data_IF_341386533572
#
_entry.id   IF_341386533572
#
_cell.length_a   1.000
_cell.length_b   1.000
_cell.length_c   1.000
_cell.angle_alpha   90.00
_cell.angle_beta   90.00
_cell.angle_gamma   90.00
#
_symmetry.space_group_name_H-M   'P 1'
#
loop_
_entity.id
_entity.type
_entity.pdbx_description
1 polymer ?
#
# COMPACT_ATOMS: atom_id res chain seq x y z
N UNK A 1 28.20 70.02 -55.33
CA UNK A 1 29.03 70.03 -54.26
C UNK A 1 28.11 70.06 -53.05
N UNK A 2 28.53 69.08 -52.18
CA UNK A 2 28.93 68.67 -50.67
C UNK A 2 28.92 67.70 -50.01
N UNK A 3 29.77 67.06 -49.42
CA UNK A 3 30.39 65.83 -48.76
C UNK A 3 29.21 66.27 -47.58
N UNK A 4 28.91 64.51 -46.82
CA UNK A 4 30.16 64.22 -46.01
C UNK A 4 29.36 62.30 -45.71
N UNK A 5 30.28 61.07 -45.41
CA UNK A 5 29.91 60.28 -44.89
C UNK A 5 30.87 60.27 -43.76
N UNK A 6 30.44 58.66 -42.97
CA UNK A 6 31.48 58.21 -42.12
C UNK A 6 30.26 56.92 -40.77
N UNK A 7 30.08 55.77 -41.66
CA UNK A 7 30.29 54.54 -41.20
C UNK A 7 30.11 53.96 -39.89
N UNK A 8 29.21 52.41 -39.81
CA UNK A 8 29.37 51.96 -38.93
C UNK A 8 29.35 50.70 -39.21
N UNK A 9 30.73 50.15 -38.77
CA UNK A 9 31.29 48.60 -38.51
C UNK A 9 31.10 47.61 -39.82
N UNK A 10 31.45 47.27 -40.42
CA UNK A 10 32.06 45.89 -40.94
C UNK A 10 33.51 45.31 -39.51
N UNK A 11 33.56 44.59 -39.55
CA UNK A 11 34.43 43.92 -39.06
C UNK A 11 34.01 42.14 -38.60
N UNK A 12 34.62 41.21 -39.67
CA UNK A 12 35.46 40.40 -40.22
C UNK A 12 36.43 39.40 -38.96
N UNK A 13 36.27 38.19 -39.32
CA UNK A 13 36.94 37.15 -38.07
C UNK A 13 36.87 36.06 -39.01
N UNK A 14 37.85 35.61 -39.82
CA UNK A 14 37.28 33.66 -40.38
C UNK A 14 38.22 32.99 -39.88
N UNK A 15 37.96 31.73 -40.08
CA UNK A 15 38.61 30.33 -39.66
C UNK A 15 38.17 29.57 -38.92
N UNK A 16 37.79 28.49 -38.75
CA UNK A 16 38.29 27.09 -39.71
C UNK A 16 37.28 26.31 -39.91
N UNK A 17 37.13 26.09 -41.42
CA UNK A 17 37.01 24.38 -42.03
C UNK A 17 37.70 23.13 -41.35
N UNK A 18 37.21 22.51 -40.91
CA UNK A 18 37.51 20.74 -40.64
C UNK A 18 36.00 19.86 -41.27
N UNK A 19 36.43 19.11 -42.11
CA UNK A 19 35.28 18.35 -42.88
C UNK A 19 35.33 16.98 -42.15
N UNK A 20 34.34 16.62 -41.62
CA UNK A 20 33.35 15.04 -41.60
C UNK A 20 32.53 14.56 -42.05
N UNK A 21 33.03 14.01 -43.12
CA UNK A 21 31.56 12.94 -43.51
C UNK A 21 31.47 11.91 -42.95
N UNK A 22 29.81 11.72 -42.88
CA UNK A 22 29.75 10.50 -42.67
C UNK A 22 27.75 10.56 -42.31
N UNK A 23 27.13 10.33 -43.62
CA UNK A 23 25.87 9.77 -43.54
C UNK A 23 24.69 9.97 -42.64
N UNK A 24 23.79 10.42 -42.71
CA UNK A 24 22.36 10.69 -42.34
C UNK A 24 21.69 9.42 -42.88
N UNK A 25 21.79 8.26 -41.67
CA UNK A 25 20.66 7.77 -41.92
C UNK A 25 19.39 8.08 -40.61
N UNK A 26 18.25 7.97 -41.34
CA UNK A 26 17.16 8.27 -40.01
C UNK A 26 17.00 6.43 -39.26
N UNK A 27 18.33 7.17 -38.17
CA UNK A 27 17.65 6.27 -37.01
C UNK A 27 16.46 6.73 -36.34
N UNK A 28 15.54 5.13 -36.77
CA UNK A 28 14.21 5.07 -36.48
C UNK A 28 14.57 5.07 -34.38
N UNK A 29 13.95 6.17 -34.00
CA UNK A 29 13.83 6.35 -32.77
C UNK A 29 12.44 5.25 -32.45
N UNK A 30 12.72 3.58 -32.80
CA UNK A 30 12.16 3.15 -31.69
C UNK A 30 12.87 3.82 -30.53
N UNK A 31 11.51 4.60 -29.72
CA UNK A 31 11.35 4.48 -28.19
C UNK A 31 9.97 3.65 -28.44
N UNK A 32 10.22 2.04 -28.67
CA UNK A 32 9.84 1.19 -27.41
C UNK A 32 10.30 1.50 -26.39
N UNK A 33 8.84 2.33 -26.02
CA UNK A 33 8.39 2.08 -24.62
C UNK A 33 8.64 1.49 -23.54
N UNK A 34 9.97 1.32 -22.87
CA UNK A 34 10.28 -0.41 -21.90
C UNK A 34 8.90 -0.56 -21.00
N UNK A 35 7.87 -0.62 -21.26
CA UNK A 35 7.47 -1.28 -20.08
C UNK A 35 8.12 -2.34 -19.93
N UNK A 36 8.54 -1.86 -18.87
CA UNK A 36 9.20 -2.44 -17.57
C UNK A 36 8.29 -3.13 -16.49
N UNK A 37 7.62 -4.51 -17.47
CA UNK A 37 6.81 -5.32 -16.90
C UNK A 37 7.28 -5.83 -15.83
N UNK A 38 6.94 -5.48 -14.41
CA UNK A 38 7.55 -5.69 -13.22
C UNK A 38 7.02 -6.92 -12.98
N UNK A 39 7.53 -7.92 -13.55
CA UNK A 39 6.57 -9.14 -13.41
C UNK A 39 7.53 -9.74 -12.02
N UNK A 40 8.19 -9.14 -11.17
CA UNK A 40 8.37 -9.19 -9.93
C UNK A 40 7.09 -8.97 -9.07
N UNK A 41 6.66 -10.00 -8.07
CA UNK A 41 5.79 -9.97 -7.07
C UNK A 41 6.90 -8.72 -5.85
N UNK A 42 5.66 -7.66 -5.36
CA UNK A 42 6.33 -6.85 -4.70
C UNK A 42 7.17 -7.22 -3.82
N UNK A 43 8.29 -6.88 -3.54
CA UNK A 43 9.39 -7.28 -1.98
C UNK A 43 8.68 -6.31 -0.69
N UNK A 44 8.57 -6.77 0.44
CA UNK A 44 8.23 -6.10 1.35
C UNK A 44 7.84 -4.61 2.23
N UNK A 45 9.53 -4.09 0.99
CA UNK A 45 10.02 -2.83 1.53
C UNK A 45 9.15 -2.03 0.42
N UNK A 46 8.79 -2.43 -0.81
CA UNK A 46 8.06 -1.83 -1.84
C UNK A 46 6.60 -1.38 -1.12
N UNK A 47 6.07 -2.83 -0.52
CA UNK A 47 4.40 -2.57 -0.05
C UNK A 47 4.80 -1.97 1.07
N UNK A 48 5.55 -1.48 2.14
CA UNK A 48 5.85 -0.71 2.85
C UNK A 48 5.28 0.81 2.33
N UNK A 49 6.69 0.95 1.77
CA UNK A 49 6.24 2.14 0.95
C UNK A 49 5.29 2.89 0.41
N UNK A 50 4.40 1.50 -0.53
CA UNK A 50 2.87 2.09 -0.87
C UNK A 50 2.10 2.61 0.10
N UNK A 51 2.67 2.09 1.54
CA UNK A 51 1.36 2.66 2.82
C UNK A 51 1.82 3.58 3.33
N UNK A 52 3.38 4.50 3.23
CA UNK A 52 3.71 5.46 3.39
C UNK A 52 3.58 6.38 2.40
N UNK A 53 3.13 6.01 1.31
CA UNK A 53 2.93 7.34 0.06
C UNK A 53 1.39 7.41 0.57
N UNK A 54 0.60 6.19 0.07
CA UNK A 54 -1.14 6.64 0.43
C UNK A 54 -1.47 7.30 1.94
N UNK A 55 -0.96 6.43 2.98
CA UNK A 55 -1.64 6.67 4.39
C UNK A 55 -2.92 6.75 4.66
N UNK A 56 -3.86 5.91 3.97
CA UNK A 56 -4.87 5.80 3.88
C UNK A 56 -5.39 4.02 4.11
N UNK A 57 -5.85 4.03 4.90
CA UNK A 57 -6.12 2.47 5.52
C UNK A 57 -7.63 2.36 5.73
N UNK A 58 -8.24 1.60 5.24
CA UNK A 58 -9.51 1.01 5.45
C UNK A 58 -9.45 -0.30 6.72
N UNK A 59 -9.96 0.03 7.50
CA UNK A 59 -10.04 -0.82 8.39
C UNK A 59 -10.86 -1.94 8.47
N UNK A 60 -11.01 -2.80 8.19
CA UNK A 60 -12.18 -3.78 7.96
C UNK A 60 -12.45 -4.68 9.31
N UNK A 61 -13.49 -4.83 9.79
CA UNK A 61 -13.80 -5.17 11.29
C UNK A 61 -15.00 -6.54 10.69
N UNK A 62 -14.88 -7.74 11.55
CA UNK A 62 -15.63 -8.46 11.68
C UNK A 62 -15.75 -9.34 12.83
N UNK A 63 -16.92 -9.15 13.68
CA UNK A 63 -17.81 -10.32 14.81
C UNK A 63 -18.80 -10.68 14.94
N UNK A 64 -18.85 -12.06 15.07
CA UNK A 64 -19.67 -13.07 15.06
C UNK A 64 -20.97 -12.11 16.30
N UNK A 65 -20.36 -11.77 17.17
CA UNK A 65 -21.55 -11.38 17.82
C UNK A 65 -21.97 -9.39 17.81
N UNK A 66 -22.99 -9.13 17.74
CA UNK A 66 -23.62 -7.83 17.32
C UNK A 66 -22.97 -6.64 18.70
N UNK A 67 -23.23 -6.89 19.63
CA UNK A 67 -22.55 -6.38 20.87
C UNK A 67 -21.14 -6.07 20.52
N UNK A 68 -20.54 -7.04 20.26
CA UNK A 68 -19.04 -6.77 19.60
C UNK A 68 -18.60 -5.69 18.36
N UNK A 69 -19.71 -5.88 17.39
CA UNK A 69 -19.71 -5.17 16.17
C UNK A 69 -19.84 -3.84 16.90
N UNK A 70 -20.64 -3.89 17.85
CA UNK A 70 -20.71 -2.19 17.56
C UNK A 70 -19.93 -1.54 18.72
N UNK A 71 -18.86 -2.41 19.50
CA UNK A 71 -17.62 -2.11 20.22
C UNK A 71 -16.55 -1.83 19.08
N UNK A 72 -16.78 -2.64 18.25
CA UNK A 72 -15.65 -1.79 16.85
C UNK A 72 -15.92 -0.86 16.07
N UNK A 73 -17.02 -0.64 15.86
CA UNK A 73 -17.63 0.29 15.18
C UNK A 73 -17.46 1.68 16.28
N UNK A 74 -17.98 1.85 17.70
CA UNK A 74 -17.51 2.74 18.46
C UNK A 74 -15.77 3.68 18.81
N UNK A 75 -14.95 2.21 18.76
CA UNK A 75 -14.00 2.83 18.74
C UNK A 75 -13.48 3.21 17.68
N UNK A 76 -14.07 2.44 16.34
CA UNK A 76 -12.85 3.51 14.82
C UNK A 76 -13.40 4.55 14.30
N UNK A 77 -15.20 4.89 14.93
CA UNK A 77 -15.52 5.75 14.73
C UNK A 77 -14.72 7.34 15.80
N UNK A 78 -14.30 6.79 16.33
CA UNK A 78 -13.88 8.01 17.46
C UNK A 78 -12.37 8.05 17.01
N UNK A 79 -11.69 6.51 16.55
CA UNK A 79 -10.46 6.70 15.92
C UNK A 79 -10.35 7.51 14.60
N UNK A 80 -11.69 7.44 13.79
CA UNK A 80 -11.53 8.25 12.60
C UNK A 80 -11.15 9.68 12.34
N UNK A 81 -12.01 9.94 13.83
CA UNK A 81 -12.42 11.66 14.02
C UNK A 81 -10.82 12.06 14.67
N UNK A 82 -9.98 11.45 15.30
CA UNK A 82 -9.01 11.45 15.40
C UNK A 82 -8.11 12.33 14.98
N UNK A 83 -7.56 13.68 14.86
CA UNK A 83 -6.63 14.53 14.00
C UNK A 83 -5.82 13.62 14.00
N UNK A 84 -5.28 14.01 12.34
CA UNK A 84 -4.36 13.59 11.79
C UNK A 84 -3.19 14.56 12.59
N UNK A 85 -2.02 14.18 13.40
CA UNK A 85 -1.21 14.92 13.91
C UNK A 85 0.05 14.93 12.61
N UNK A 86 0.39 15.90 12.88
CA UNK A 86 1.79 16.35 11.80
C UNK A 86 2.84 15.08 12.27
N UNK A 87 3.09 14.29 12.43
CA UNK A 87 3.54 13.11 12.62
C UNK A 87 3.50 12.49 11.05
N UNK A 88 4.89 12.19 10.59
CA UNK A 88 5.19 11.47 9.55
C UNK A 88 4.53 9.63 9.61
N UNK A 89 4.14 9.35 10.68
CA UNK A 89 3.44 8.53 10.91
C UNK A 89 1.89 7.70 11.15
N UNK A 90 1.33 9.16 11.05
CA UNK A 90 -0.51 9.27 10.72
C UNK A 90 -0.85 9.05 9.09
N UNK A 91 -1.93 7.78 9.68
CA UNK A 91 -2.42 7.53 8.18
C UNK A 91 -4.12 7.89 8.60
N UNK A 92 -4.93 8.21 7.79
CA UNK A 92 -5.94 8.70 7.87
C UNK A 92 -6.79 7.04 7.93
N UNK A 93 -7.80 6.93 8.97
CA UNK A 93 -8.26 5.53 8.94
C UNK A 93 -9.75 5.98 8.18
N UNK A 94 -10.34 5.09 7.49
CA UNK A 94 -11.51 4.72 7.44
C UNK A 94 -11.73 2.92 7.59
N UNK A 95 -13.28 2.96 8.28
CA UNK A 95 -13.46 1.80 8.75
C UNK A 95 -14.89 1.38 7.72
N UNK A 96 -15.15 -0.65 7.44
CA UNK A 96 -16.26 -0.94 6.95
C UNK A 96 -16.65 -2.13 7.63
N UNK A 97 -17.44 -2.44 7.76
CA UNK A 97 -17.87 -4.21 8.56
C UNK A 97 -17.14 -4.76 6.90
N UNK A 98 -17.06 -6.28 7.68
CA UNK A 98 -16.29 -6.95 6.75
C UNK A 98 -17.56 -7.88 6.00
N UNK A 99 -19.37 -8.06 6.18
CA UNK A 99 -19.99 -8.20 5.33
C UNK A 99 -20.60 -7.13 4.35
N UNK A 100 -20.13 -5.39 4.61
CA UNK A 100 -20.46 -4.64 4.05
C UNK A 100 -19.20 -4.06 2.91
N UNK A 101 -18.06 -4.45 2.56
CA UNK A 101 -17.26 -3.92 1.72
C UNK A 101 -17.41 -4.61 0.62
N UNK A 102 -17.19 -3.63 -0.54
CA UNK A 102 -17.25 -3.41 -1.93
C UNK A 102 -15.58 -4.32 -2.06
N UNK A 103 -15.77 -5.15 -3.81
CA UNK A 103 -14.83 -5.98 -4.11
C UNK A 103 -13.76 -4.98 -4.54
N UNK A 104 -14.38 -3.52 -5.40
CA UNK A 104 -13.31 -2.27 -5.17
C UNK A 104 -12.94 -2.14 -4.54
N UNK A 105 -13.66 -1.74 -3.27
CA UNK A 105 -12.47 -1.15 -1.84
C UNK A 105 -11.67 -2.05 -1.57
N UNK A 106 -11.44 -3.84 -1.79
CA UNK A 106 -10.61 -4.63 -1.39
C UNK A 106 -9.43 -4.36 -2.52
N UNK A 107 -9.78 -3.95 -4.00
CA UNK A 107 -8.45 -3.54 -4.96
C UNK A 107 -7.83 -2.38 -4.65
N UNK A 108 -8.73 -1.27 -4.06
CA UNK A 108 -8.24 -0.16 -4.34
C UNK A 108 -7.28 0.64 -3.35
N UNK A 109 -7.60 -0.16 -1.92
CA UNK A 109 -7.20 0.60 -0.51
C UNK A 109 -6.46 -0.44 0.17
N UNK A 110 -5.47 0.33 1.25
CA UNK A 110 -4.76 -0.95 1.75
C UNK A 110 -5.84 -1.06 3.02
N UNK A 111 -5.64 -2.48 3.20
CA UNK A 111 -6.53 -3.00 4.05
C UNK A 111 -5.90 -3.27 5.71
N UNK A 112 -6.45 -3.30 6.63
CA UNK A 112 -6.36 -3.56 7.65
C UNK A 112 -7.36 -4.83 8.39
N UNK A 113 -7.12 -5.37 8.00
CA UNK A 113 -8.51 -6.60 8.43
C UNK A 113 -8.43 -7.43 9.98
N UNK A 114 -9.27 -7.32 10.63
CA UNK A 114 -9.69 -7.45 12.39
C UNK A 114 -10.63 -8.12 12.30
N UNK A 115 -10.35 -9.03 12.99
CA UNK A 115 -11.24 -10.16 13.76
C UNK A 115 -10.74 -11.71 13.61
N UNK A 116 -11.45 -12.25 14.19
CA UNK A 116 -11.51 -13.99 13.83
C UNK A 116 -11.92 -14.23 11.98
N UNK A 117 -11.25 -16.01 12.62
CA UNK A 117 -11.74 -16.33 11.08
C UNK A 117 -13.10 -16.63 10.82
N UNK A 118 -13.59 -16.58 12.27
CA UNK A 118 -15.23 -16.69 11.93
C UNK A 118 -16.20 -15.64 11.53
N UNK A 119 -15.64 -14.34 12.40
CA UNK A 119 -15.98 -13.19 12.53
C UNK A 119 -15.84 -11.95 11.13
N UNK A 120 -14.60 -12.42 10.67
CA UNK A 120 -14.43 -11.67 9.34
C UNK A 120 -13.31 -12.72 8.05
N UNK A 121 -15.19 -12.56 7.28
CA UNK A 121 -14.73 -14.29 6.24
C UNK A 121 -13.55 -13.72 5.20
N UNK A 122 -13.22 -12.55 4.90
CA UNK A 122 -12.12 -11.88 3.90
C UNK A 122 -10.88 -12.64 5.11
N UNK A 123 -10.32 -12.48 5.68
CA UNK A 123 -9.07 -13.05 6.12
C UNK A 123 -9.14 -14.73 5.57
N UNK A 124 -10.02 -15.67 5.62
CA UNK A 124 -9.93 -16.68 4.23
C UNK A 124 -9.25 -16.68 3.22
N UNK A 125 -10.06 -15.57 2.64
CA UNK A 125 -10.02 -15.30 0.76
C UNK A 125 -8.74 -14.69 1.05
N UNK A 126 -8.25 -13.04 1.51
CA UNK A 126 -7.52 -12.30 1.57
C UNK A 126 -5.87 -13.28 2.31
N UNK A 127 -6.37 -14.04 2.74
CA UNK A 127 -4.83 -14.58 3.30
C UNK A 127 -3.97 -15.99 2.65
N UNK A 128 -4.93 -16.39 1.63
CA UNK A 128 -4.18 -17.83 0.88
C UNK A 128 -3.23 -17.65 0.43
N UNK A 129 -1.79 -16.63 0.22
CA UNK A 129 -0.48 -16.67 -0.25
C UNK A 129 0.34 -16.18 1.19
N UNK A 130 -0.51 -16.54 2.40
CA UNK A 130 0.42 -15.72 3.87
C UNK A 130 0.38 -17.61 4.43
N UNK A 131 1.84 -17.80 5.11
CA UNK A 131 2.22 -18.92 5.83
C UNK A 131 1.32 -18.94 6.79
N UNK A 132 -0.20 -18.54 7.04
CA UNK A 132 -1.12 -18.50 7.97
C UNK A 132 -2.42 -19.26 7.78
N UNK A 133 -2.64 -20.69 8.41
CA UNK A 133 -4.04 -20.80 7.82
C UNK A 133 -4.96 -21.09 9.07
N UNK A 134 -6.24 -20.23 9.14
CA UNK A 134 -7.08 -20.25 10.16
C UNK A 134 -7.86 -21.45 10.31
N UNK A 135 -8.44 -22.14 11.19
CA UNK A 135 -9.11 -22.98 11.90
C UNK A 135 -10.33 -22.76 12.25
N UNK A 136 -11.13 -23.21 12.79
CA UNK A 136 -12.19 -22.49 13.72
C UNK A 136 -11.65 -21.89 15.29
N UNK A 137 -10.77 -22.65 15.90
CA UNK A 137 -10.48 -22.22 17.34
C UNK A 137 -8.59 -21.83 17.34
N UNK A 138 -8.07 -22.51 16.37
CA UNK A 138 -6.85 -22.30 15.85
C UNK A 138 -6.45 -21.88 14.87
N UNK A 139 -4.41 -21.33 14.89
CA UNK A 139 -4.38 -21.32 13.22
C UNK A 139 -2.83 -21.75 13.54
N UNK A 140 -2.37 -22.01 12.24
CA UNK A 140 -1.30 -22.78 11.68
C UNK A 140 -0.35 -21.84 11.16
N UNK A 141 0.98 -21.16 11.99
CA UNK A 141 1.80 -21.19 11.26
C UNK A 141 3.03 -21.73 11.06
N UNK A 142 4.00 -21.50 10.04
CA UNK A 142 5.16 -22.55 9.58
C UNK A 142 4.50 -23.88 10.23
N UNK A 143 3.83 -24.50 9.63
CA UNK A 143 3.71 -26.36 10.55
C UNK A 143 3.55 -25.95 11.71
N UNK A 144 3.12 -25.03 12.76
CA UNK A 144 3.01 -24.99 13.94
C UNK A 144 1.64 -24.95 14.28
N UNK A 145 1.00 -25.35 15.26
CA UNK A 145 -0.49 -25.26 15.32
C UNK A 145 -0.20 -24.17 16.19
N UNK A 146 -1.41 -23.34 16.77
CA UNK A 146 -1.56 -22.39 17.79
C UNK A 146 -2.84 -23.14 18.54
N UNK A 147 -3.25 -23.25 19.28
CA UNK A 147 -4.75 -23.28 19.85
C UNK A 147 -5.32 -22.60 20.97
N UNK A 148 -4.33 -21.91 22.01
CA UNK A 148 -4.82 -21.27 22.78
C UNK A 148 -5.53 -20.11 22.70
N UNK A 149 -6.80 -19.94 23.57
CA UNK A 149 -7.95 -18.76 23.25
C UNK A 149 -7.24 -17.77 23.44
N UNK A 150 -6.36 -17.24 24.43
CA UNK A 150 -5.91 -15.92 24.61
C UNK A 150 -4.63 -15.80 23.19
N UNK A 151 -4.45 -16.45 22.02
CA UNK A 151 -3.45 -15.90 21.35
C UNK A 151 -4.32 -15.51 19.91
N UNK A 152 -3.19 -14.22 19.97
CA UNK A 152 -3.47 -13.18 18.43
C UNK A 152 -2.19 -13.54 17.87
N UNK A 153 -2.81 -12.94 16.98
CA UNK A 153 -1.45 -13.03 15.79
C UNK A 153 -2.02 -11.67 14.92
N UNK A 154 -0.49 -10.91 14.65
CA UNK A 154 -0.64 -9.77 14.00
C UNK A 154 0.18 -9.64 12.72
N UNK A 155 0.10 -9.54 11.45
CA UNK A 155 0.63 -9.95 10.24
C UNK A 155 0.83 -8.67 9.61
N UNK A 156 2.02 -8.04 8.75
CA UNK A 156 1.82 -6.98 8.16
C UNK A 156 2.58 -6.89 7.18
N UNK A 157 2.23 -6.03 5.92
CA UNK A 157 2.80 -5.57 4.79
C UNK A 157 2.82 -7.41 3.78
N UNK A 158 1.86 -7.59 3.80
CA UNK A 158 1.58 -9.03 2.40
C UNK A 158 0.77 -8.52 1.13
N UNK A 159 1.12 -8.75 0.38
CA UNK A 159 0.73 -8.74 -0.84
C UNK A 159 -1.14 -9.05 -1.26
N UNK A 160 -1.84 -7.82 -1.35
CA UNK A 160 -3.22 -7.98 -1.61
C UNK A 160 -3.30 -9.38 -2.82
N UNK A 161 -3.93 -10.31 -2.68
CA UNK A 161 -4.22 -11.25 -4.03
C UNK A 161 -5.06 -10.83 -5.11
N UNK A 162 -5.79 -9.40 -4.78
CA UNK A 162 -6.48 -9.06 -6.21
C UNK A 162 -5.82 -7.38 -6.41
N UNK A 163 -4.91 -6.72 -5.92
CA UNK A 163 -3.99 -5.87 -6.24
C UNK A 163 -2.54 -6.15 -5.64
N UNK A 164 -1.31 -6.87 -6.30
CA UNK A 164 -0.09 -7.01 -5.29
C UNK A 164 0.60 -5.55 -4.80
N UNK A 165 0.49 -4.46 -5.17
CA UNK A 165 0.77 -3.27 -5.09
C UNK A 165 0.43 -2.60 -4.17
N UNK A 166 -0.81 -3.32 -3.52
CA UNK A 166 -1.22 -2.45 -2.23
C UNK A 166 -1.41 -3.60 -0.94
N UNK A 167 -0.97 -3.34 0.61
CA UNK A 167 -0.73 -4.21 0.96
C UNK A 167 -1.72 -4.32 1.80
N UNK A 168 -1.91 -5.90 2.29
CA UNK A 168 -2.83 -6.50 3.64
C UNK A 168 -1.92 -6.43 4.71
N UNK A 169 -3.19 -6.24 5.52
CA UNK A 169 -2.20 -6.27 7.05
C UNK A 169 -3.78 -6.94 8.04
N UNK A 170 -3.25 -7.77 9.06
CA UNK A 170 -4.23 -8.11 10.09
C UNK A 170 -3.68 -8.24 11.15
N UNK A 171 -4.87 -7.96 12.00
CA UNK A 171 -5.14 -8.71 13.58
C UNK A 171 -5.75 -9.64 13.51
N UNK A 172 -5.41 -11.18 13.65
CA UNK A 172 -6.75 -12.28 14.05
C UNK A 172 -6.19 -12.72 15.49
N UNK A 173 -7.06 -13.64 15.74
CA UNK A 173 -6.57 -14.31 17.25
C UNK A 173 -7.67 -15.60 17.18
N UNK A 174 -7.70 -16.62 18.18
CA UNK A 174 -8.57 -17.32 18.30
C UNK A 174 -9.79 -17.14 19.50
N UNK A 175 -9.85 -16.07 19.54
CA UNK A 175 -11.12 -15.07 20.32
C UNK A 175 -11.40 -13.96 20.20
N UNK A 176 -12.73 -13.92 19.85
CA UNK A 176 -13.33 -12.79 19.21
C UNK A 176 -12.61 -11.12 20.26
N UNK A 177 -13.65 -11.67 21.57
CA UNK A 177 -12.70 -10.73 22.77
C UNK A 177 -11.74 -10.61 23.00
N UNK A 178 -10.70 -11.57 22.75
CA UNK A 178 -9.23 -10.85 23.04
C UNK A 178 -8.67 -10.40 21.74
N UNK A 179 -9.05 -10.53 21.09
CA UNK A 179 -8.59 -9.58 19.73
C UNK A 179 -9.21 -8.54 19.70
N UNK A 180 -10.67 -7.80 20.27
CA UNK A 180 -10.67 -6.57 20.41
C UNK A 180 -10.12 -5.83 21.40
N UNK A 181 -9.45 -6.89 22.66
CA UNK A 181 -8.72 -6.81 23.94
C UNK A 181 -7.81 -5.68 23.65
N UNK A 182 -6.76 -6.61 22.11
CA UNK A 182 -5.45 -6.34 21.50
C UNK A 182 -5.23 -4.80 21.47
N UNK A 183 -4.47 -3.97 21.68
CA UNK A 183 -4.25 -2.65 21.18
C UNK A 183 -4.23 -2.42 19.71
N UNK A 184 -4.99 -2.05 19.24
CA UNK A 184 -5.17 -2.32 17.59
C UNK A 184 -4.14 -1.36 16.76
N UNK A 185 -4.38 -0.46 17.23
CA UNK A 185 -3.42 1.02 16.47
C UNK A 185 -2.03 0.80 17.04
N UNK A 186 -1.39 0.76 18.30
CA UNK A 186 0.02 0.17 18.38
C UNK A 186 0.66 -0.60 17.20
N UNK A 187 -0.36 -1.60 16.95
CA UNK A 187 -0.40 -2.63 15.76
C UNK A 187 -0.21 -1.82 14.34
N UNK A 188 -0.96 -0.96 13.94
CA UNK A 188 -1.08 -0.43 12.86
C UNK A 188 0.47 0.76 12.64
N UNK A 189 0.53 1.56 13.83
CA UNK A 189 1.89 2.50 13.93
C UNK A 189 2.64 1.50 13.99
N UNK A 190 3.21 0.07 14.37
CA UNK A 190 3.83 0.05 14.66
C UNK A 190 4.61 -1.30 14.01
N UNK A 191 3.90 -1.96 12.65
CA UNK A 191 4.18 -2.37 12.02
C UNK A 191 5.45 -1.85 11.14
N UNK A 192 6.64 -2.76 11.05
CA UNK A 192 8.16 -1.91 10.97
C UNK A 192 8.16 -2.44 9.59
#
# INVERSE_FOLDING_TARGET
MTTKGVYGLVFIGLCVLIIGAATMSPMQTNEGERVVQNDSVPNRRQLRRSFFENRAILVVYGATDKILAEKYRALLEELSHSPESDSWRNASVSFTEASEIDEKEVKEKILYLVGTAAGNPLLKDLTLTIPVKFHKQAFTFNTKEYGARDMNLSVGFYPNPQNDTLPISFLSGNDERKVFQTPLFERIQFCP
#
